data_IF_845618891068
#
_entry.id   IF_845618891068
#
_cell.length_a   1.000
_cell.length_b   1.000
_cell.length_c   1.000
_cell.angle_alpha   90.00
_cell.angle_beta   90.00
_cell.angle_gamma   90.00
#
_symmetry.space_group_name_H-M   'P 1'
#
loop_
_entity.id
_entity.type
_entity.pdbx_description
1 polymer ?
#
# COMPACT_ATOMS: atom_id res chain seq x y z
N UNK A 1 -17.47 34.15 -2.92
CA UNK A 1 -18.60 33.27 -3.86
C UNK A 1 -18.03 31.89 -3.84
N UNK A 2 -18.91 30.59 -3.03
CA UNK A 2 -18.25 29.35 -3.52
C UNK A 2 -19.10 28.97 -4.40
N UNK A 3 -18.02 27.89 -5.02
CA UNK A 3 -18.63 27.10 -6.58
C UNK A 3 -19.54 26.31 -6.13
N UNK A 4 -20.69 26.13 -6.72
CA UNK A 4 -21.51 24.91 -6.72
C UNK A 4 -20.89 23.63 -7.15
N UNK A 5 -20.03 22.55 -6.97
CA UNK A 5 -19.31 22.00 -7.03
C UNK A 5 -18.28 21.16 -6.33
N UNK A 6 -17.71 21.89 -5.66
CA UNK A 6 -16.57 21.18 -4.69
C UNK A 6 -17.10 20.69 -3.34
N UNK A 7 -16.95 19.59 -2.98
CA UNK A 7 -17.71 18.67 -1.71
C UNK A 7 -17.02 19.97 -0.72
N UNK A 8 -17.34 20.38 0.32
CA UNK A 8 -17.32 21.43 1.17
C UNK A 8 -16.31 19.96 2.09
N UNK A 9 -15.27 20.98 3.07
CA UNK A 9 -14.17 20.45 3.32
C UNK A 9 -15.00 19.33 4.42
N UNK A 10 -16.06 19.71 5.54
CA UNK A 10 -16.87 18.56 6.31
C UNK A 10 -17.44 17.67 5.20
N UNK A 11 -17.96 17.74 4.55
CA UNK A 11 -18.34 16.59 3.58
C UNK A 11 -17.32 15.48 3.27
N UNK A 12 -16.04 15.67 2.99
CA UNK A 12 -14.46 15.49 2.65
C UNK A 12 -14.46 14.28 4.18
N UNK A 13 -14.33 15.09 5.41
CA UNK A 13 -14.27 14.78 6.64
C UNK A 13 -15.14 13.56 6.91
N UNK A 14 -16.51 13.65 6.49
CA UNK A 14 -17.79 12.82 7.27
C UNK A 14 -17.61 11.74 6.06
N UNK A 15 -16.76 11.49 5.01
CA UNK A 15 -17.03 10.41 3.66
C UNK A 15 -15.42 9.87 4.55
N UNK A 16 -14.30 10.63 4.76
CA UNK A 16 -13.31 9.93 5.21
C UNK A 16 -14.09 8.57 6.62
N UNK A 17 -14.68 9.67 7.46
CA UNK A 17 -14.87 9.09 8.42
C UNK A 17 -15.84 7.47 8.12
N UNK A 18 -16.94 7.79 7.58
CA UNK A 18 -17.98 7.11 7.09
C UNK A 18 -17.09 5.73 6.07
N UNK A 19 -16.05 5.88 5.51
CA UNK A 19 -14.87 4.59 5.02
C UNK A 19 -14.47 4.20 5.90
N UNK A 20 -13.73 4.93 7.05
CA UNK A 20 -13.16 4.26 8.15
C UNK A 20 -13.95 3.56 9.06
N UNK A 21 -14.95 3.99 9.23
CA UNK A 21 -15.80 3.44 10.21
C UNK A 21 -16.48 2.15 9.19
N UNK A 22 -16.74 2.14 7.95
CA UNK A 22 -16.93 0.81 7.39
C UNK A 22 -15.92 -0.26 7.19
N UNK A 23 -14.74 0.26 6.81
CA UNK A 23 -13.62 -0.62 6.73
C UNK A 23 -12.75 -1.28 8.37
N UNK A 24 -13.17 -0.90 9.53
CA UNK A 24 -12.62 -1.00 11.02
C UNK A 24 -14.22 -1.98 11.77
N UNK A 25 -15.62 -1.74 10.34
CA UNK A 25 -16.33 -3.18 10.97
C UNK A 25 -16.13 -4.12 10.04
N UNK A 26 -15.95 -3.53 8.62
CA UNK A 26 -15.64 -5.48 7.78
C UNK A 26 -14.29 -5.81 8.19
N UNK A 27 -13.15 -5.00 8.82
CA UNK A 27 -12.08 -5.96 9.57
C UNK A 27 -12.73 -6.24 10.95
N UNK A 28 -12.97 -6.09 11.59
CA UNK A 28 -14.14 -6.47 12.89
C UNK A 28 -14.83 -8.01 12.54
N UNK A 29 -15.39 -8.21 11.18
CA UNK A 29 -16.19 -9.01 11.18
C UNK A 29 -15.42 -9.97 10.10
N UNK A 30 -14.21 -9.76 9.70
CA UNK A 30 -13.06 -10.59 8.77
C UNK A 30 -12.10 -11.27 10.29
N UNK A 31 -11.75 -10.84 10.98
CA UNK A 31 -11.72 -11.00 12.41
C UNK A 31 -12.04 -12.16 12.99
N UNK A 32 -13.58 -11.89 13.39
CA UNK A 32 -14.33 -12.90 13.86
C UNK A 32 -14.70 -14.15 12.98
N UNK A 33 -14.95 -13.50 12.02
CA UNK A 33 -14.97 -14.97 10.76
C UNK A 33 -14.09 -16.09 10.67
N UNK A 34 -12.59 -15.57 10.85
CA UNK A 34 -11.50 -16.64 11.13
C UNK A 34 -11.65 -16.95 12.41
N UNK A 35 -11.86 -15.97 13.46
CA UNK A 35 -11.47 -17.25 14.95
C UNK A 35 -12.98 -18.40 14.43
N UNK A 36 -14.26 -18.19 14.11
CA UNK A 36 -15.43 -18.98 13.90
C UNK A 36 -14.77 -20.53 12.46
N UNK A 37 -13.80 -19.62 11.78
CA UNK A 37 -13.48 -21.10 11.36
C UNK A 37 -12.32 -22.01 11.19
N UNK A 38 -11.90 -21.40 12.85
CA UNK A 38 -11.04 -23.18 13.23
C UNK A 38 -11.63 -23.47 14.68
N UNK A 39 -12.23 -24.73 14.23
CA UNK A 39 -12.52 -25.44 15.69
C UNK A 39 -11.29 -25.86 15.91
N UNK A 40 -11.20 -25.38 17.48
CA UNK A 40 -10.48 -25.82 18.57
C UNK A 40 -9.61 -27.12 18.66
N UNK A 41 -8.04 -26.41 18.73
CA UNK A 41 -7.21 -27.22 19.06
C UNK A 41 -6.66 -26.30 20.51
N UNK A 42 -7.47 -27.47 21.46
CA UNK A 42 -6.96 -26.91 22.63
C UNK A 42 -4.93 -27.10 23.05
N UNK A 43 -4.35 -26.25 22.67
CA UNK A 43 -3.30 -26.67 23.47
C UNK A 43 -2.70 -25.16 23.72
N UNK A 44 -2.68 -25.37 25.47
CA UNK A 44 -2.23 -24.31 26.41
C UNK A 44 -0.84 -24.26 26.17
N UNK A 45 -0.18 -22.98 25.67
CA UNK A 45 1.34 -22.70 25.49
C UNK A 45 1.49 -21.82 26.41
N UNK A 46 2.19 -22.19 27.54
CA UNK A 46 3.03 -21.16 28.44
C UNK A 46 3.55 -19.94 27.34
N UNK A 47 3.80 -18.75 27.82
CA UNK A 47 4.91 -17.89 26.70
C UNK A 47 5.90 -18.20 27.53
N UNK A 48 6.58 -18.87 26.85
CA UNK A 48 8.46 -19.16 26.90
C UNK A 48 8.71 -17.93 25.81
N UNK A 49 9.16 -17.47 26.68
CA UNK A 49 10.25 -16.12 25.82
C UNK A 49 11.13 -16.02 25.21
N UNK A 50 11.00 -15.59 23.77
CA UNK A 50 11.90 -15.53 22.77
C UNK A 50 11.28 -14.68 21.88
N UNK A 51 12.03 -13.58 21.63
CA UNK A 51 11.60 -12.48 20.31
C UNK A 51 11.26 -11.54 20.91
N UNK A 52 11.27 -10.52 21.83
CA UNK A 52 10.78 -9.06 22.06
C UNK A 52 11.91 -8.36 21.14
N UNK A 53 12.81 -8.07 20.70
CA UNK A 53 14.20 -8.07 20.02
C UNK A 53 13.98 -7.17 18.72
N UNK A 54 13.09 -6.88 18.56
CA UNK A 54 12.86 -6.20 16.78
C UNK A 54 11.21 -5.32 16.39
N UNK A 55 10.89 -4.51 17.66
CA UNK A 55 10.32 -3.87 17.86
C UNK A 55 10.71 -2.45 18.09
N UNK A 56 11.96 -2.13 18.80
CA UNK A 56 12.12 -0.93 19.35
C UNK A 56 13.47 0.01 18.78
N UNK A 57 13.07 -0.03 17.40
CA UNK A 57 13.87 0.90 16.24
C UNK A 57 12.74 1.32 15.56
N UNK A 58 11.82 2.54 16.13
CA UNK A 58 11.31 3.92 16.03
C UNK A 58 12.14 4.61 15.94
N UNK A 59 12.29 5.12 14.94
CA UNK A 59 13.56 6.58 14.52
C UNK A 59 12.11 7.42 15.40
N UNK A 60 12.49 8.10 16.16
CA UNK A 60 12.01 9.45 16.78
C UNK A 60 12.81 10.87 16.38
N UNK A 61 11.94 11.67 15.49
CA UNK A 61 12.89 12.58 14.90
C UNK A 61 13.16 13.81 16.11
N UNK A 62 14.50 13.52 16.62
CA UNK A 62 15.29 14.16 17.32
C UNK A 62 14.69 15.65 16.46
N UNK A 63 14.07 16.48 17.10
CA UNK A 63 13.92 18.07 16.48
C UNK A 63 14.92 19.23 17.02
N UNK A 64 16.06 18.49 17.94
CA UNK A 64 17.11 18.98 18.54
C UNK A 64 18.28 19.46 17.78
N UNK A 65 18.40 18.15 16.56
CA UNK A 65 19.55 18.47 15.50
C UNK A 65 19.80 19.72 14.54
N UNK A 66 18.45 20.51 14.46
CA UNK A 66 18.77 21.47 13.72
C UNK A 66 18.79 23.10 14.48
N UNK A 67 19.35 22.71 15.73
CA UNK A 67 19.43 24.11 16.63
C UNK A 67 21.29 24.11 16.78
N UNK A 68 22.00 23.25 16.16
CA UNK A 68 23.25 22.81 16.94
C UNK A 68 24.87 23.30 15.67
N UNK A 69 24.04 24.05 14.43
CA UNK A 69 24.82 24.66 13.33
C UNK A 69 25.09 26.14 13.82
N UNK A 70 25.32 26.51 14.50
CA UNK A 70 25.37 28.11 14.80
C UNK A 70 25.73 28.39 15.96
N UNK A 71 27.40 27.84 15.54
CA UNK A 71 28.24 28.58 16.72
C UNK A 71 29.98 28.04 15.90
N UNK A 72 30.41 28.86 14.66
CA UNK A 72 31.85 28.92 15.52
C UNK A 72 32.37 29.83 13.89
N UNK A 73 31.97 31.19 13.77
CA UNK A 73 32.80 32.43 13.16
C UNK A 73 32.70 33.36 14.68
N UNK A 74 33.69 34.08 15.48
CA UNK A 74 33.29 35.23 15.94
C UNK A 74 33.66 36.25 15.30
N UNK A 75 32.98 37.20 15.30
CA UNK A 75 33.34 38.57 14.99
C UNK A 75 32.46 39.47 15.06
N UNK A 76 31.47 40.52 15.69
CA UNK A 76 31.05 41.72 15.35
C UNK A 76 30.20 42.38 14.62
N UNK A 77 29.03 42.37 14.58
CA UNK A 77 28.01 43.32 14.63
C UNK A 77 26.89 42.82 15.54
N UNK A 78 26.53 42.99 16.38
CA UNK A 78 24.95 42.98 17.15
C UNK A 78 24.01 44.14 16.70
N UNK A 79 23.71 44.52 15.56
CA UNK A 79 22.53 45.15 15.19
C UNK A 79 21.40 44.14 15.44
N UNK A 80 20.78 44.79 16.25
CA UNK A 80 19.22 44.39 16.14
C UNK A 80 18.63 44.68 15.21
N UNK A 81 18.54 43.76 14.60
CA UNK A 81 17.39 43.52 13.13
C UNK A 81 15.91 43.73 13.31
N UNK A 82 14.99 44.99 12.99
CA UNK A 82 14.22 44.44 13.31
C UNK A 82 13.41 43.21 13.00
N UNK A 83 12.28 42.87 13.08
CA UNK A 83 11.51 41.84 12.13
C UNK A 83 11.19 42.73 11.14
N UNK A 84 11.57 42.58 9.66
CA UNK A 84 11.16 42.73 8.86
C UNK A 84 10.25 41.89 8.55
N UNK A 85 8.69 42.32 8.50
CA UNK A 85 7.81 41.34 7.83
C UNK A 85 7.84 41.53 6.45
N UNK A 86 8.35 39.86 6.27
CA UNK A 86 8.40 39.45 4.67
C UNK A 86 6.87 40.07 4.16
N UNK A 87 6.45 40.59 3.49
CA UNK A 87 5.56 40.23 2.39
C UNK A 87 6.26 39.55 1.80
N UNK A 88 5.66 38.33 1.55
CA UNK A 88 5.31 37.38 1.04
C UNK A 88 4.83 38.07 -0.33
N UNK A 89 5.66 38.40 -1.34
CA UNK A 89 5.38 39.04 -2.72
C UNK A 89 4.97 37.21 -3.41
N UNK A 90 3.60 36.76 -3.66
CA UNK A 90 3.24 36.06 -3.57
C UNK A 90 3.12 36.03 -5.34
N UNK A 91 3.95 36.95 -5.83
CA UNK A 91 4.51 37.17 -7.47
C UNK A 91 4.76 35.69 -7.99
N UNK A 92 3.56 35.28 -9.29
CA UNK A 92 4.04 33.85 -10.05
C UNK A 92 5.92 34.01 -10.24
N UNK A 93 6.72 33.02 -9.52
CA UNK A 93 7.63 32.43 -10.47
C UNK A 93 7.71 32.15 -11.61
N UNK A 94 6.70 32.02 -12.40
CA UNK A 94 6.45 31.67 -14.09
C UNK A 94 6.07 33.08 -14.60
N UNK A 95 6.41 33.02 -15.98
CA UNK A 95 5.50 33.57 -16.97
C UNK A 95 4.07 33.01 -17.61
N UNK A 96 3.33 33.71 -17.72
CA UNK A 96 1.87 33.28 -18.08
C UNK A 96 2.68 32.21 -19.71
N UNK A 97 3.40 32.90 -20.30
CA UNK A 97 3.80 31.68 -21.37
C UNK A 97 4.60 30.58 -21.21
N UNK A 98 5.27 30.41 -20.22
CA UNK A 98 5.82 29.15 -19.55
C UNK A 98 4.66 28.55 -19.35
N UNK A 99 4.05 28.84 -18.32
CA UNK A 99 2.55 28.19 -17.64
C UNK A 99 1.49 27.77 -19.05
N UNK A 100 1.76 28.43 -20.47
CA UNK A 100 0.58 27.93 -21.57
C UNK A 100 1.39 26.71 -22.21
N UNK A 101 2.78 26.90 -22.30
CA UNK A 101 3.72 25.87 -22.77
C UNK A 101 3.71 24.64 -22.10
N UNK A 102 3.84 24.69 -20.69
CA UNK A 102 3.96 23.66 -19.61
C UNK A 102 2.27 22.89 -20.20
N UNK A 103 1.19 23.74 -20.26
CA UNK A 103 0.09 22.94 -19.83
C UNK A 103 -0.29 22.34 -21.42
N UNK A 104 0.20 22.97 -22.35
CA UNK A 104 0.33 22.39 -23.75
C UNK A 104 0.97 21.22 -23.88
N UNK A 105 2.38 20.92 -23.07
CA UNK A 105 2.98 19.69 -23.33
C UNK A 105 2.65 18.72 -22.32
N UNK A 106 1.69 19.02 -21.18
CA UNK A 106 1.18 18.32 -20.50
C UNK A 106 -0.42 17.55 -21.06
N UNK A 107 -0.94 18.32 -22.09
CA UNK A 107 -2.01 17.82 -22.53
C UNK A 107 -1.57 17.05 -23.86
N UNK A 108 -0.39 17.39 -24.62
CA UNK A 108 0.01 16.14 -25.71
C UNK A 108 0.77 14.87 -24.93
N UNK A 109 1.59 14.98 -23.34
CA UNK A 109 1.83 13.79 -22.72
C UNK A 109 0.47 12.66 -22.29
N UNK A 110 -0.23 13.88 -22.24
CA UNK A 110 -2.24 12.93 -21.14
C UNK A 110 -2.32 12.12 -22.63
N UNK A 111 -2.30 13.27 -23.77
CA UNK A 111 -3.08 12.35 -25.33
C UNK A 111 -2.37 10.78 -25.36
N UNK A 112 -0.81 11.14 -25.19
CA UNK A 112 -0.01 9.76 -25.42
C UNK A 112 -0.11 8.55 -23.99
N UNK A 113 -0.38 9.09 -23.03
CA UNK A 113 -0.49 8.24 -21.80
C UNK A 113 -1.78 7.42 -21.73
N UNK A 114 -3.08 8.13 -22.57
CA UNK A 114 -4.17 7.71 -22.55
C UNK A 114 -4.25 5.95 -22.79
N UNK A 115 -4.46 5.41 -22.15
CA UNK A 115 -4.54 3.43 -21.93
C UNK A 115 -5.69 3.81 -23.29
N UNK A 116 -5.51 3.07 -24.56
CA UNK A 116 -6.23 3.32 -25.76
C UNK A 116 -8.02 2.07 -26.01
N UNK A 117 -7.79 1.57 -24.32
CA UNK A 117 -8.60 0.80 -24.38
C UNK A 117 -9.34 1.02 -22.79
N UNK A 118 -10.41 1.25 -22.96
CA UNK A 118 -11.21 1.53 -21.24
C UNK A 118 -10.89 0.18 -20.69
N UNK A 119 -10.74 -0.26 -19.73
CA UNK A 119 -11.03 -1.67 -18.98
C UNK A 119 -12.29 -1.95 -18.98
N UNK A 120 -12.24 -2.93 -19.98
CA UNK A 120 -13.68 -3.53 -20.22
C UNK A 120 -13.85 -4.50 -18.38
N UNK A 121 -14.53 -4.59 -17.58
CA UNK A 121 -15.18 -5.15 -16.83
C UNK A 121 -15.64 -6.19 -17.16
N UNK A 122 -15.11 -7.36 -17.93
CA UNK A 122 -15.23 -8.59 -17.84
C UNK A 122 -15.71 -8.82 -16.72
N UNK A 123 -16.76 -9.88 -16.16
CA UNK A 123 -16.88 -10.35 -15.01
C UNK A 123 -15.98 -10.22 -13.87
N UNK A 124 -16.34 -9.55 -13.38
CA UNK A 124 -15.63 -9.65 -11.49
C UNK A 124 -14.76 -10.92 -11.62
N UNK A 125 -13.26 -10.89 -11.77
CA UNK A 125 -12.36 -11.61 -11.56
C UNK A 125 -11.56 -11.16 -13.02
N UNK A 126 -11.81 -10.82 -13.65
CA UNK A 126 -10.37 -10.20 -15.23
C UNK A 126 -10.24 -8.85 -15.12
N UNK A 127 -9.77 -8.45 -13.99
CA UNK A 127 -8.84 -7.34 -14.15
C UNK A 127 -7.73 -6.99 -14.80
N UNK A 128 -7.63 -6.17 -15.81
CA UNK A 128 -6.04 -6.26 -17.13
C UNK A 128 -5.13 -6.64 -16.03
N UNK A 129 -4.92 -6.32 -15.01
CA UNK A 129 -3.95 -6.82 -14.48
C UNK A 129 -3.79 -8.29 -13.74
N UNK A 130 -4.78 -8.57 -13.29
CA UNK A 130 -4.58 -10.05 -13.08
C UNK A 130 -4.99 -10.78 -14.27
N UNK A 131 -5.27 -11.06 -15.56
CA UNK A 131 -4.91 -11.46 -16.74
C UNK A 131 -3.62 -11.21 -17.04
N UNK A 132 -2.83 -10.57 -17.04
CA UNK A 132 -1.91 -10.22 -17.58
C UNK A 132 -0.84 -11.14 -16.34
N UNK A 133 -0.67 -10.74 -15.01
CA UNK A 133 0.10 -11.50 -13.83
C UNK A 133 -0.59 -13.18 -14.42
N UNK A 134 -1.61 -13.40 -14.84
CA UNK A 134 -1.49 -15.04 -15.24
C UNK A 134 -1.13 -15.32 -15.98
N UNK A 135 -1.13 -14.33 -17.41
CA UNK A 135 -0.36 -14.86 -18.42
C UNK A 135 1.10 -15.44 -17.96
N UNK A 136 1.86 -14.04 -17.67
CA UNK A 136 2.94 -14.79 -17.28
C UNK A 136 3.34 -15.63 -15.68
N UNK A 137 2.40 -15.95 -14.88
CA UNK A 137 2.57 -17.10 -14.19
C UNK A 137 2.27 -18.09 -14.68
N UNK A 138 1.31 -18.53 -15.28
CA UNK A 138 1.44 -19.87 -16.58
C UNK A 138 2.68 -20.74 -16.63
N UNK A 139 3.49 -19.91 -17.01
CA UNK A 139 4.68 -20.97 -17.59
C UNK A 139 5.31 -21.62 -16.56
N UNK A 140 5.64 -20.85 -15.39
CA UNK A 140 6.19 -20.91 -14.10
C UNK A 140 5.45 -22.36 -13.48
N UNK A 141 4.32 -22.06 -13.21
CA UNK A 141 3.08 -23.02 -13.03
C UNK A 141 3.13 -24.84 -13.59
N UNK A 142 3.16 -24.38 -14.77
CA UNK A 142 3.58 -25.63 -15.33
C UNK A 142 4.51 -26.32 -15.07
N UNK A 143 5.85 -25.70 -15.29
CA UNK A 143 6.83 -26.17 -15.50
C UNK A 143 7.53 -26.64 -13.61
N UNK A 144 6.37 -25.82 -12.95
CA UNK A 144 6.71 -26.29 -11.32
C UNK A 144 6.40 -28.07 -11.17
N UNK A 145 4.64 -28.13 -11.77
CA UNK A 145 3.46 -29.04 -11.76
C UNK A 145 4.71 -30.42 -13.12
N UNK A 146 5.42 -29.79 -13.78
CA UNK A 146 6.17 -30.96 -14.46
C UNK A 146 7.05 -31.40 -13.44
N UNK A 147 8.29 -30.71 -12.74
CA UNK A 147 9.00 -31.38 -11.97
C UNK A 147 8.34 -32.21 -10.89
N UNK A 148 7.29 -31.45 -10.36
CA UNK A 148 7.04 -31.69 -8.83
C UNK A 148 5.56 -32.90 -8.31
N UNK A 149 5.01 -32.70 -9.68
CA UNK A 149 3.39 -33.31 -9.77
C UNK A 149 3.78 -34.96 -9.82
N UNK A 150 4.73 -35.35 -10.15
CA UNK A 150 5.11 -36.97 -10.14
C UNK A 150 5.33 -37.45 -9.28
N UNK A 151 6.13 -37.04 -8.54
CA UNK A 151 6.19 -37.38 -6.73
C UNK A 151 4.86 -37.38 -5.92
N UNK A 152 4.61 -36.49 -5.71
CA UNK A 152 2.99 -36.23 -5.24
C UNK A 152 2.05 -37.70 -5.18
N UNK A 153 1.66 -37.69 -6.87
CA UNK A 153 1.05 -38.50 -7.11
C UNK A 153 1.38 -40.09 -7.13
N UNK A 154 2.59 -40.51 -7.16
CA UNK A 154 3.39 -41.58 -6.70
C UNK A 154 3.14 -41.62 -4.78
N UNK A 155 3.14 -40.82 -4.14
CA UNK A 155 3.03 -40.96 -2.61
C UNK A 155 1.20 -41.09 -2.58
N UNK A 156 0.63 -40.22 -3.29
CA UNK A 156 -1.25 -40.78 -3.15
C UNK A 156 -1.40 -42.12 -3.54
N UNK A 157 -1.06 -42.55 -4.60
CA UNK A 157 -1.03 -44.04 -5.60
C UNK A 157 -1.07 -44.64 -4.07
N UNK A 158 0.48 -44.31 -3.94
CA UNK A 158 0.79 -45.47 -2.82
C UNK A 158 0.09 -45.76 -1.68
N UNK A 159 -0.55 -44.88 -0.98
CA UNK A 159 -1.21 -44.43 0.04
C UNK A 159 -2.67 -45.33 -0.23
N UNK A 160 -3.36 -44.54 -1.66
CA UNK A 160 -4.34 -45.17 -1.84
C UNK A 160 -3.93 -47.01 -2.53
N UNK A 161 -3.37 -47.44 -2.88
CA UNK A 161 -3.22 -48.79 -2.39
C UNK A 161 -3.30 -49.58 -1.77
N UNK A 162 -2.38 -49.50 -0.53
CA UNK A 162 -1.81 -49.93 0.80
C UNK A 162 -3.53 -49.58 1.41
N UNK A 163 -4.46 -48.44 1.33
CA UNK A 163 -5.29 -48.39 2.19
C UNK A 163 -6.39 -49.58 1.46
N UNK A 164 -6.58 -50.13 0.01
CA UNK A 164 -7.23 -51.37 -0.61
C UNK A 164 -6.72 -52.47 -0.46
N UNK A 165 -5.65 -52.61 -0.59
CA UNK A 165 -4.98 -53.93 0.03
C UNK A 165 -5.10 -54.46 1.63
N UNK A 166 -5.39 -53.32 2.37
CA UNK A 166 -5.35 -53.50 3.87
C UNK A 166 -6.62 -54.17 4.19
N UNK A 167 -7.24 -53.51 3.34
CA UNK A 167 -9.20 -53.68 3.29
C UNK A 167 -9.32 -54.66 2.53
N UNK A 168 -8.93 -56.07 1.99
CA UNK A 168 -9.15 -56.50 1.17
C UNK A 168 -9.00 -58.35 1.91
N UNK A 169 -7.58 -57.99 3.45
CA UNK A 169 -7.88 -59.15 4.69
C UNK A 169 -9.01 -58.90 5.36
#
# INVERSE_FOLDING_TARGET
MHQPGEPSVEEILDSIKKVIARDNRAGAMATRRERTRTPTNETRVEPAAAEAEEAEEVLELEEEAMVAQGSETAGADAEVAEPTTYEEDDAPLTTDTVRATMQQNFEALAMISRPGKQPQIVRSGETSLEALTRELLRPMLAQWLDENLPEMVEELVKAEISRIAGKRD
#
